data_IF_180121338647
#
_entry.id   IF_180121338647
#
_cell.length_a   1.000
_cell.length_b   1.000
_cell.length_c   1.000
_cell.angle_alpha   90.00
_cell.angle_beta   90.00
_cell.angle_gamma   90.00
#
_symmetry.space_group_name_H-M   'P 1'
#
loop_
_entity.id
_entity.type
_entity.pdbx_description
1 polymer ?
#
# COMPACT_ATOMS: atom_id res chain seq x y z
N UNK A 1 1.36 0.75 11.89
CA UNK A 1 1.78 1.87 12.42
C UNK A 1 2.04 2.97 11.18
N UNK A 2 2.05 2.75 9.63
CA UNK A 2 2.55 3.95 8.62
C UNK A 2 1.62 4.88 8.34
N UNK A 3 0.13 4.41 8.14
CA UNK A 3 -1.37 5.21 7.84
C UNK A 3 -1.79 5.29 8.98
N UNK A 4 -2.38 3.84 9.70
CA UNK A 4 -3.60 4.30 11.09
C UNK A 4 -3.08 3.35 12.21
N UNK A 5 -2.12 2.92 12.61
CA UNK A 5 -2.01 2.42 13.71
C UNK A 5 -2.11 0.81 14.55
N UNK A 6 -2.97 0.52 13.67
CA UNK A 6 -3.56 -1.13 13.85
C UNK A 6 -2.94 -1.90 13.89
N UNK A 7 -2.80 -2.20 15.60
CA UNK A 7 -1.81 -3.15 16.67
C UNK A 7 -2.52 -4.35 16.75
N UNK A 8 -4.20 -4.21 16.83
CA UNK A 8 -5.07 -5.50 17.10
C UNK A 8 -5.23 -6.46 15.66
N UNK A 9 -4.80 -7.78 16.24
CA UNK A 9 -4.61 -9.12 14.96
C UNK A 9 -6.11 -8.79 14.61
N UNK A 10 -7.03 -9.21 15.06
CA UNK A 10 -9.16 -9.17 15.00
C UNK A 10 -9.24 -8.26 13.83
N UNK A 11 -9.16 -6.58 14.47
CA UNK A 11 -9.66 -5.56 13.11
C UNK A 11 -8.86 -5.75 12.44
N UNK A 12 -7.56 -5.97 12.04
CA UNK A 12 -6.74 -5.71 10.81
C UNK A 12 -6.95 -7.20 9.78
N UNK A 13 -7.31 -7.99 10.64
CA UNK A 13 -7.62 -9.44 10.22
C UNK A 13 -9.14 -9.06 9.33
N UNK A 14 -10.21 -8.36 9.85
CA UNK A 14 -11.45 -8.63 9.43
C UNK A 14 -11.70 -7.87 8.36
N UNK A 15 -10.69 -6.31 8.65
CA UNK A 15 -10.52 -5.32 7.35
C UNK A 15 -9.36 -6.13 5.93
N UNK A 16 -8.70 -7.07 6.59
CA UNK A 16 -7.97 -7.57 4.97
C UNK A 16 -8.87 -8.25 4.47
N UNK A 17 -10.08 -9.02 5.11
CA UNK A 17 -10.92 -10.26 4.23
C UNK A 17 -11.90 -9.00 3.33
N UNK A 18 -12.48 -8.02 4.08
CA UNK A 18 -13.04 -7.09 2.82
C UNK A 18 -12.30 -6.17 1.91
N UNK A 19 -11.30 -5.89 2.95
CA UNK A 19 -10.24 -5.22 1.38
C UNK A 19 -9.78 -6.25 0.26
N UNK A 20 -9.75 -7.11 0.28
CA UNK A 20 -9.26 -8.17 -0.83
C UNK A 20 -11.38 -8.31 -1.90
N UNK A 21 -11.80 -8.41 -1.17
CA UNK A 21 -13.29 -8.22 -2.01
C UNK A 21 -13.65 -6.98 -2.66
N UNK A 22 -12.85 -6.35 -1.89
CA UNK A 22 -13.11 -4.31 -2.50
C UNK A 22 -12.44 -4.51 -3.87
N UNK A 23 -10.64 -5.25 -3.37
CA UNK A 23 -9.83 -5.10 -4.77
C UNK A 23 -10.46 -5.77 -5.95
N UNK A 24 -11.31 -7.15 -5.45
CA UNK A 24 -11.60 -7.99 -6.81
C UNK A 24 -13.07 -7.44 -7.46
N UNK A 25 -13.55 -6.44 -6.74
CA UNK A 25 -15.31 -5.86 -6.85
C UNK A 25 -14.23 -4.39 -8.06
N UNK A 26 -13.88 -3.83 -7.51
CA UNK A 26 -12.93 -2.76 -8.39
C UNK A 26 -12.45 -2.83 -9.76
N UNK A 27 -11.94 -4.27 -10.07
CA UNK A 27 -11.68 -4.65 -11.58
C UNK A 27 -12.91 -5.52 -12.10
N UNK A 28 -14.04 -5.64 -11.71
CA UNK A 28 -15.24 -6.34 -12.24
C UNK A 28 -15.76 -5.43 -13.54
N UNK A 29 -16.88 -5.96 -13.56
CA UNK A 29 -18.07 -5.48 -14.29
C UNK A 29 -18.75 -4.91 -13.45
N UNK A 30 -19.22 -3.40 -14.02
CA UNK A 30 -20.10 -3.08 -12.59
C UNK A 30 -21.27 -2.98 -12.81
N UNK A 31 -21.50 -4.34 -12.47
CA UNK A 31 -23.22 -4.98 -12.51
C UNK A 31 -23.41 -5.66 -10.82
N UNK A 32 -24.45 -4.75 -10.19
CA UNK A 32 -24.47 -4.53 -9.14
C UNK A 32 -25.95 -6.10 -8.78
N UNK A 33 -25.70 -7.39 -9.38
CA UNK A 33 -26.80 -8.43 -8.72
C UNK A 33 -25.95 -9.32 -8.00
N UNK A 34 -26.70 -10.19 -7.39
CA UNK A 34 -26.50 -11.10 -6.20
C UNK A 34 -25.56 -12.26 -7.08
N UNK A 35 -24.45 -12.39 -5.91
CA UNK A 35 -23.06 -13.30 -6.72
C UNK A 35 -21.93 -12.68 -7.65
N UNK A 36 -22.14 -11.63 -7.92
CA UNK A 36 -21.39 -10.78 -8.75
C UNK A 36 -20.17 -10.36 -7.72
N UNK A 37 -19.08 -10.05 -8.33
CA UNK A 37 -17.78 -9.31 -7.46
C UNK A 37 -17.89 -8.15 -7.23
N UNK A 38 -18.87 -7.20 -8.40
CA UNK A 38 -19.22 -5.81 -8.42
C UNK A 38 -19.84 -6.10 -6.62
N UNK A 39 -21.04 -6.29 -6.47
CA UNK A 39 -21.54 -6.93 -5.40
C UNK A 39 -21.09 -6.71 -3.85
N UNK A 40 -20.12 -7.81 -4.23
CA UNK A 40 -19.08 -8.35 -3.09
C UNK A 40 -18.29 -6.98 -3.04
N UNK A 41 -17.72 -6.54 -3.68
CA UNK A 41 -17.30 -5.24 -3.42
C UNK A 41 -17.42 -3.96 -2.97
N UNK A 42 -18.56 -3.66 -3.92
CA UNK A 42 -19.86 -2.42 -2.76
C UNK A 42 -20.13 -2.77 -1.23
N UNK A 43 -20.65 -4.37 -1.16
CA UNK A 43 -20.67 -4.43 0.39
C UNK A 43 -19.27 -3.99 1.76
N UNK A 44 -18.43 -4.82 0.97
CA UNK A 44 -17.07 -4.72 1.65
C UNK A 44 -16.56 -3.24 1.75
N UNK A 45 -16.62 -2.50 0.76
CA UNK A 45 -16.38 -0.69 1.09
C UNK A 45 -17.42 -0.29 2.11
N UNK A 46 -18.74 -0.49 2.46
CA UNK A 46 -19.72 -0.53 3.63
C UNK A 46 -18.98 -1.02 4.56
N UNK A 47 -18.66 -2.17 4.70
CA UNK A 47 -17.96 -2.56 5.70
C UNK A 47 -16.43 -1.80 6.45
N UNK A 48 -15.60 -1.69 5.05
CA UNK A 48 -14.28 -0.75 5.52
C UNK A 48 -14.30 0.45 5.76
N UNK A 49 -15.76 1.19 5.52
CA UNK A 49 -15.75 1.95 5.69
C UNK A 49 -16.62 2.81 7.30
N UNK A 50 -17.25 1.60 7.68
CA UNK A 50 -17.85 1.48 9.16
C UNK A 50 -16.54 1.44 10.19
N UNK A 51 -15.61 0.53 9.64
CA UNK A 51 -14.53 -0.30 10.77
C UNK A 51 -13.35 1.18 10.70
N UNK A 52 -12.99 1.43 9.44
CA UNK A 52 -12.68 3.12 9.50
C UNK A 52 -12.69 4.46 10.39
N UNK A 53 -14.41 4.17 10.29
CA UNK A 53 -15.19 5.53 10.84
C UNK A 53 -14.70 5.24 12.38
N UNK A 54 -15.28 3.98 13.01
CA UNK A 54 -15.17 3.64 14.48
C UNK A 54 -13.40 4.10 14.73
N UNK A 55 -12.73 3.35 13.83
CA UNK A 55 -11.20 3.90 14.01
C UNK A 55 -10.83 5.36 14.20
N UNK A 56 -11.65 6.16 13.21
CA UNK A 56 -11.21 7.45 13.74
C UNK A 56 -11.98 8.60 15.11
N UNK A 57 -13.14 7.77 14.60
CA UNK A 57 -13.89 8.00 16.07
C UNK A 57 -12.87 7.82 17.63
N UNK A 58 -12.55 6.67 17.33
CA UNK A 58 -11.85 6.18 18.42
C UNK A 58 -10.48 7.11 18.57
N UNK A 59 -9.57 7.54 17.78
CA UNK A 59 -8.50 8.36 17.78
C UNK A 59 -8.68 9.67 17.87
N UNK A 60 -9.83 10.30 17.41
CA UNK A 60 -9.89 11.69 18.14
C UNK A 60 -10.72 11.59 19.55
N UNK A 61 -11.48 10.36 19.94
CA UNK A 61 -11.49 10.21 21.50
C UNK A 61 -10.61 10.02 22.28
N UNK A 62 -9.41 9.49 21.45
CA UNK A 62 -7.79 9.18 22.56
C UNK A 62 -6.97 10.51 22.30
N UNK A 63 -6.28 10.21 23.97
CA UNK A 63 -4.91 11.19 24.02
C UNK A 63 -3.86 10.62 23.58
N UNK A 64 -3.76 9.84 22.58
CA UNK A 64 -2.56 9.08 22.51
C UNK A 64 -1.57 9.96 20.96
N UNK A 65 -0.65 10.33 21.28
CA UNK A 65 0.06 10.92 19.56
C UNK A 65 0.13 9.85 19.16
N UNK A 66 0.21 8.76 18.95
CA UNK A 66 0.57 7.60 18.05
C UNK A 66 0.76 9.02 16.56
N UNK A 67 2.25 8.89 15.88
CA UNK A 67 2.48 9.61 14.50
C UNK A 67 2.45 8.49 13.64
N UNK A 68 0.93 8.48 13.06
CA UNK A 68 0.66 7.83 11.72
C UNK A 68 -0.04 8.81 10.86
N UNK A 69 -0.18 8.70 9.96
CA UNK A 69 -0.93 9.07 8.35
C UNK A 69 -2.10 9.90 9.31
N UNK A 70 -2.82 9.15 9.91
CA UNK A 70 -4.04 9.12 10.05
C UNK A 70 -4.49 10.49 11.49
N UNK A 71 -3.11 10.24 12.25
CA UNK A 71 -3.02 11.19 13.42
C UNK A 71 -2.91 12.65 12.47
N UNK A 72 -2.07 12.77 11.36
CA UNK A 72 -1.60 13.71 10.45
C UNK A 72 -3.10 14.61 10.34
N UNK A 73 -3.73 13.70 9.33
CA UNK A 73 -5.12 13.90 9.02
C UNK A 73 -6.13 14.75 9.61
N UNK A 74 -6.35 14.17 11.02
CA UNK A 74 -6.72 14.64 12.13
C UNK A 74 -6.15 15.76 12.39
N UNK A 75 -4.95 16.28 12.80
CA UNK A 75 -4.29 17.36 13.25
C UNK A 75 -5.22 18.72 12.53
N UNK A 76 -5.99 19.44 13.79
CA UNK A 76 -6.10 20.63 13.27
C UNK A 76 -5.04 22.02 13.33
N UNK A 77 -4.22 22.18 12.21
CA UNK A 77 -3.39 22.86 11.94
C UNK A 77 -4.16 23.75 10.60
N UNK A 78 -3.66 24.95 10.97
CA UNK A 78 -4.50 25.94 10.01
C UNK A 78 -4.89 25.88 8.58
N UNK A 79 -4.94 24.91 8.20
CA UNK A 79 -4.88 24.33 6.59
C UNK A 79 -6.95 25.35 6.14
N UNK A 80 -6.65 25.82 5.77
CA UNK A 80 -7.91 26.05 5.26
C UNK A 80 -8.62 25.52 4.18
N UNK A 81 -8.40 23.99 4.11
CA UNK A 81 -9.04 22.77 3.65
C UNK A 81 -9.45 21.54 4.64
N UNK A 82 -10.11 21.44 5.72
CA UNK A 82 -10.34 20.82 6.54
C UNK A 82 -10.59 19.37 5.73
N UNK A 83 -9.82 18.17 5.40
CA UNK A 83 -11.09 17.16 5.01
C UNK A 83 -12.12 16.62 6.09
N UNK A 84 -13.18 16.94 5.42
CA UNK A 84 -14.08 15.56 6.28
C UNK A 84 -13.92 14.42 7.07
N UNK A 85 -14.38 13.92 7.64
CA UNK A 85 -14.07 12.13 8.29
C UNK A 85 -14.05 11.37 7.11
N UNK A 86 -15.61 11.97 6.35
CA UNK A 86 -15.79 10.74 5.11
C UNK A 86 -14.78 10.93 3.79
N UNK A 87 -13.62 12.05 3.57
CA UNK A 87 -12.88 12.31 2.81
C UNK A 87 -11.31 12.06 3.48
N UNK A 88 -11.36 11.53 4.97
CA UNK A 88 -9.83 10.95 5.60
C UNK A 88 -10.37 9.36 5.26
N UNK A 89 -11.57 9.03 5.34
CA UNK A 89 -11.91 7.22 5.06
C UNK A 89 -11.98 7.11 3.96
N UNK A 90 -11.64 7.55 3.00
CA UNK A 90 -11.73 7.39 1.06
C UNK A 90 -10.18 7.86 0.75
N UNK A 91 -9.60 8.44 1.54
CA UNK A 91 -8.28 8.71 1.23
C UNK A 91 -7.49 7.54 2.02
N UNK A 92 -7.46 6.97 3.05
CA UNK A 92 -7.02 6.04 4.18
C UNK A 92 -7.34 4.98 3.08
N UNK A 93 -8.54 4.33 2.55
CA UNK A 93 -8.83 3.62 1.64
C UNK A 93 -7.94 3.22 0.13
N UNK A 94 -8.03 4.93 -0.27
CA UNK A 94 -7.20 4.86 -1.67
C UNK A 94 -5.77 4.65 -1.73
N UNK A 95 -5.30 4.90 -0.77
CA UNK A 95 -3.96 4.91 -0.07
C UNK A 95 -3.77 3.16 -0.20
N UNK A 96 -4.51 2.63 0.68
CA UNK A 96 -4.01 1.22 0.94
C UNK A 96 -4.40 0.59 -0.46
N UNK A 97 -5.35 0.97 -1.13
CA UNK A 97 -5.67 0.16 -2.41
C UNK A 97 -4.93 0.27 -3.18
N UNK A 98 -4.23 1.65 -3.77
CA UNK A 98 -2.89 1.87 -4.48
C UNK A 98 -2.29 1.09 -3.75
N UNK A 99 -1.83 1.64 -2.79
CA UNK A 99 0.09 0.67 -2.27
C UNK A 99 0.12 -0.86 -2.75
N UNK A 100 -1.77 -1.50 -2.19
CA UNK A 100 -1.47 -3.04 -2.31
C UNK A 100 -1.44 -3.25 -3.50
N UNK A 101 -2.13 -2.89 -4.45
CA UNK A 101 -2.28 -3.28 -5.73
C UNK A 101 -0.63 -3.67 -6.72
N UNK A 102 -0.63 -2.22 -6.63
CA UNK A 102 0.74 -1.62 -7.39
C UNK A 102 2.20 -2.42 -6.80
N UNK A 103 2.62 -2.23 -5.61
CA UNK A 103 3.33 -2.50 -5.24
C UNK A 103 3.48 -4.27 -4.79
N UNK A 104 2.13 -5.04 -4.74
CA UNK A 104 2.22 -6.31 -4.30
C UNK A 104 2.95 -7.21 -5.80
N UNK A 105 2.24 -6.68 -7.01
CA UNK A 105 2.27 -7.11 -8.21
C UNK A 105 3.17 -6.84 -8.49
N UNK A 106 4.03 -5.81 -8.68
CA UNK A 106 5.72 -5.58 -8.51
C UNK A 106 6.48 -6.47 -7.97
N UNK A 107 6.29 -6.53 -6.89
CA UNK A 107 7.19 -6.97 -6.16
C UNK A 107 7.58 -8.69 -6.65
N UNK A 108 6.01 -9.20 -6.97
CA UNK A 108 5.80 -10.65 -7.49
C UNK A 108 6.64 -10.67 -8.86
N UNK A 109 6.14 -9.59 -10.01
CA UNK A 109 7.15 -9.38 -11.24
C UNK A 109 8.77 -9.34 -10.88
N UNK A 110 8.84 -8.95 -10.12
CA UNK A 110 10.36 -8.81 -9.53
C UNK A 110 11.41 -9.96 -9.24
N UNK A 111 10.31 -10.52 -8.37
CA UNK A 111 10.33 -12.08 -7.99
C UNK A 111 10.55 -13.21 -9.01
N UNK A 112 9.15 -13.26 -10.27
CA UNK A 112 9.79 -13.68 -11.18
C UNK A 112 10.78 -13.67 -11.95
N UNK A 113 10.95 -12.09 -12.45
CA UNK A 113 11.95 -11.70 -13.65
C UNK A 113 13.23 -12.38 -13.42
N UNK A 114 13.79 -12.01 -11.19
CA UNK A 114 14.92 -12.55 -11.10
C UNK A 114 14.95 -13.89 -10.70
N UNK A 115 14.12 -14.80 -11.03
CA UNK A 115 13.85 -16.34 -11.04
C UNK A 115 14.58 -16.59 -12.32
N UNK A 116 14.04 -16.24 -13.31
CA UNK A 116 14.31 -15.96 -15.20
C UNK A 116 15.22 -16.16 -15.55
N UNK A 117 15.86 -15.16 -14.51
CA UNK A 117 17.39 -13.86 -14.98
C UNK A 117 18.41 -14.53 -13.71
N UNK A 118 18.96 -15.44 -13.38
CA UNK A 118 19.65 -15.77 -12.87
C UNK A 118 20.83 -15.36 -12.45
N UNK A 119 21.70 -14.60 -13.85
CA UNK A 119 22.83 -13.77 -13.62
C UNK A 119 22.55 -12.59 -12.95
N UNK A 120 21.20 -11.85 -13.41
CA UNK A 120 21.31 -10.38 -12.63
C UNK A 120 21.04 -10.97 -11.08
N UNK A 121 20.43 -12.12 -10.76
CA UNK A 121 20.41 -11.96 -9.26
C UNK A 121 21.56 -12.60 -8.11
N UNK A 122 22.21 -12.86 -9.18
CA UNK A 122 23.84 -13.02 -8.69
C UNK A 122 24.34 -11.27 -8.37
N UNK A 123 24.69 -10.88 -9.38
CA UNK A 123 24.81 -9.57 -9.09
C UNK A 123 24.35 -8.58 -8.67
N UNK A 124 22.87 -9.04 -8.01
CA UNK A 124 21.94 -8.45 -6.64
C UNK A 124 22.50 -8.84 -5.59
N UNK A 125 22.73 -10.01 -5.56
CA UNK A 125 23.41 -10.52 -4.35
C UNK A 125 24.54 -10.02 -4.38
N UNK A 126 25.65 -9.94 -4.69
CA UNK A 126 27.25 -9.28 -4.85
C UNK A 126 26.61 -7.34 -4.18
N UNK A 127 26.05 -7.14 -4.85
CA UNK A 127 25.52 -5.85 -4.12
C UNK A 127 25.16 -5.79 -2.58
N UNK A 128 24.02 -6.46 -2.52
CA UNK A 128 23.11 -6.41 -1.12
C UNK A 128 24.32 -7.32 0.11
N UNK A 129 25.47 -8.22 -0.39
CA UNK A 129 26.39 -8.99 0.48
C UNK A 129 27.27 -7.93 0.83
N UNK A 130 27.80 -7.08 -0.14
CA UNK A 130 28.69 -6.22 -0.07
C UNK A 130 28.30 -4.66 1.06
N UNK A 131 27.33 -4.41 0.84
CA UNK A 131 26.48 -3.52 2.05
C UNK A 131 26.42 -4.39 2.76
N UNK A 132 25.85 -5.22 3.28
CA UNK A 132 25.78 -6.16 4.64
C UNK A 132 27.37 -6.73 5.07
N UNK A 133 28.48 -6.47 4.51
CA UNK A 133 29.89 -7.07 4.73
C UNK A 133 29.66 -5.62 5.62
N UNK A 134 29.48 -4.50 5.19
CA UNK A 134 30.26 -3.08 6.09
C UNK A 134 29.55 -2.91 7.46
N UNK A 135 28.78 -4.39 7.99
CA UNK A 135 27.97 -3.59 9.12
C UNK A 135 28.08 -4.90 9.66
N UNK A 136 27.37 -4.48 11.31
CA UNK A 136 27.22 -5.48 12.54
C UNK A 136 25.88 -6.37 12.10
N UNK A 137 25.46 -7.43 12.80
CA UNK A 137 24.94 -8.35 12.53
C UNK A 137 23.30 -7.81 12.92
N UNK A 138 23.32 -6.86 13.84
CA UNK A 138 22.04 -6.40 14.12
C UNK A 138 22.10 -4.34 13.63
N UNK A 139 22.58 -4.31 12.72
CA UNK A 139 23.04 -3.07 12.36
C UNK A 139 22.04 -2.96 11.18
N UNK A 140 20.51 -2.24 11.68
CA UNK A 140 19.68 -1.77 10.30
C UNK A 140 20.35 -1.22 9.11
N UNK A 141 19.83 -1.14 8.00
CA UNK A 141 19.80 -0.79 6.36
C UNK A 141 19.56 1.01 7.03
N UNK A 142 20.31 1.79 6.66
CA UNK A 142 20.54 3.26 6.93
C UNK A 142 20.12 3.75 5.52
N UNK A 143 20.16 5.12 5.52
CA UNK A 143 19.84 5.85 4.10
C UNK A 143 20.72 5.57 3.07
N UNK A 144 21.95 5.50 3.48
CA UNK A 144 23.25 5.68 2.91
C UNK A 144 23.00 4.62 2.14
N UNK A 145 23.18 3.37 3.07
CA UNK A 145 23.25 2.15 2.29
C UNK A 145 22.31 1.81 1.25
N UNK A 146 20.50 2.25 1.48
CA UNK A 146 19.75 2.52 -0.28
C UNK A 146 20.39 3.22 -0.80
N UNK A 147 20.60 4.16 -0.90
CA UNK A 147 21.78 5.08 -1.92
C UNK A 147 22.64 4.33 -2.86
N UNK A 148 23.32 3.25 -1.91
CA UNK A 148 24.40 2.49 -2.63
C UNK A 148 23.60 1.02 -3.36
N UNK A 149 22.54 1.00 -3.64
CA UNK A 149 21.66 -0.27 -4.56
C UNK A 149 21.66 0.50 -5.57
N UNK A 150 22.71 0.79 -6.68
CA UNK A 150 22.33 1.05 -7.58
C UNK A 150 21.73 -0.24 -9.08
N UNK A 151 22.49 -1.32 -8.48
CA UNK A 151 21.97 -2.56 -9.34
C UNK A 151 20.77 -3.14 -9.12
N UNK A 152 20.24 -2.64 -7.50
CA UNK A 152 18.88 -2.82 -7.25
C UNK A 152 17.63 -2.24 -7.88
N UNK A 153 18.50 -0.55 -7.71
CA UNK A 153 17.72 0.66 -8.78
C UNK A 153 17.15 -0.06 -10.52
N UNK A 154 18.28 -0.33 -10.89
CA UNK A 154 18.08 -0.69 -12.27
C UNK A 154 17.45 -2.09 -12.37
N UNK A 155 16.82 -3.00 -11.69
CA UNK A 155 16.65 -3.82 -11.62
C UNK A 155 14.80 -3.51 -11.03
N UNK A 156 14.59 -2.68 -10.91
CA UNK A 156 13.06 -1.92 -10.28
C UNK A 156 12.73 -1.16 -11.69
N UNK A 157 13.41 -0.50 -12.08
CA UNK A 157 13.64 0.09 -13.21
C UNK A 157 12.92 -1.05 -14.55
N UNK A 158 13.94 -1.72 -14.62
CA UNK A 158 13.85 -2.63 -15.65
C UNK A 158 12.38 -3.29 -15.67
N UNK A 159 12.20 -4.31 -13.88
CA UNK A 159 10.75 -4.93 -13.82
C UNK A 159 9.60 -3.69 -13.98
N UNK A 160 10.10 -2.60 -13.61
CA UNK A 160 8.45 -2.01 -13.88
C UNK A 160 8.24 -1.22 -15.57
N UNK A 161 9.11 -1.47 -16.38
CA UNK A 161 9.48 -1.37 -17.65
C UNK A 161 8.58 -2.31 -18.19
N UNK A 162 9.20 -4.20 -17.83
CA UNK A 162 8.85 -5.15 -18.63
C UNK A 162 6.86 -5.60 -17.89
N UNK A 163 7.12 -5.22 -16.47
CA UNK A 163 5.58 -5.62 -15.86
C UNK A 163 4.45 -4.99 -15.94
N UNK A 164 4.70 -3.53 -16.65
CA UNK A 164 3.77 -2.45 -16.99
C UNK A 164 2.59 -2.67 -16.53
N UNK A 165 2.43 -3.00 -15.25
CA UNK A 165 1.48 -2.90 -13.95
C UNK A 165 0.61 -2.15 -14.36
N UNK A 166 0.19 -0.86 -14.65
CA UNK A 166 -0.58 0.13 -15.20
C UNK A 166 -0.57 0.40 -16.59
N UNK A 167 -1.82 -0.28 -17.37
CA UNK A 167 -1.57 -0.29 -18.70
C UNK A 167 -1.40 1.51 -19.20
N UNK A 168 -2.43 1.92 -18.81
CA UNK A 168 -2.95 3.44 -19.38
C UNK A 168 -3.36 4.02 -18.38
N UNK A 169 -3.73 5.16 -18.72
CA UNK A 169 -4.68 6.28 -18.28
C UNK A 169 -5.51 6.93 -18.63
N UNK A 170 -6.74 6.97 -18.50
CA UNK A 170 -8.07 7.28 -18.89
C UNK A 170 -8.32 8.92 -18.96
N UNK A 171 -8.93 9.61 -20.35
CA UNK A 171 -8.79 11.05 -20.12
C UNK A 171 -9.93 11.40 -21.17
N UNK A 172 -10.60 12.28 -20.74
CA UNK A 172 -11.76 12.42 -21.90
C UNK A 172 -11.30 14.08 -21.99
N UNK A 173 -11.59 14.36 -23.59
CA UNK A 173 -11.32 15.83 -23.97
C UNK A 173 -12.38 16.98 -23.87
N UNK A 174 -12.35 17.84 -23.30
CA UNK A 174 -13.55 18.89 -23.29
C UNK A 174 -13.77 19.18 -24.71
#
# INVERSE_FOLDING_TARGET
KQIAGIESSSIAQEFMHDFFKLVLGTLSLPIDLPGTNYRRGFQARKNIVNILRKLVEERKASKETEVDMLSCLLKEEENKYKLSDEEIIDLIITLLYSGYETVSTTSMMAVKYLHDHPHVLQELRKEHLAIRAKKKPDEPITWEDYKAMRFTRAVIFETSRLATIVNGVLRKTT
#
